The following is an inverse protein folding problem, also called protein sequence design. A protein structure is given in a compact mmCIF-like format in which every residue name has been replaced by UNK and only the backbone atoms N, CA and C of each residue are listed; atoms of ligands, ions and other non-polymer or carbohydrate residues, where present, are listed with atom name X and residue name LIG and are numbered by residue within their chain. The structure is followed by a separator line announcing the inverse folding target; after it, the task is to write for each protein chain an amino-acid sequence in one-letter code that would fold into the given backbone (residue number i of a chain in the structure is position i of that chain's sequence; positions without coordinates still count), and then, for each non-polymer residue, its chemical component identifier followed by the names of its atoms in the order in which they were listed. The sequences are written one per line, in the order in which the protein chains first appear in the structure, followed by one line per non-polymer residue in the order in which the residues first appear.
data_IF_596041917315
#
_entry.id   IF_596041917315
#
_cell.length_a   1.000
_cell.length_b   1.000
_cell.length_c   1.000
_cell.angle_alpha   90.00
_cell.angle_beta   90.00
_cell.angle_gamma   90.00
#
_symmetry.space_group_name_H-M   'P 1'
#
loop_
_entity.id
_entity.type
_entity.pdbx_description
1 polymer ?
#
# COMPACT_ATOMS: atom_id res chain seq x y z
N UNK A 1 -48.90 -24.34 -21.53
CA UNK A 1 -48.33 -23.47 -21.93
C UNK A 1 -47.58 -22.37 -20.24
N UNK A 2 -46.55 -23.33 -19.45
CA UNK A 2 -46.30 -22.95 -18.78
C UNK A 2 -45.21 -23.83 -18.31
N UNK A 3 -44.35 -23.28 -19.05
CA UNK A 3 -42.34 -24.18 -18.61
C UNK A 3 -41.15 -23.29 -19.70
N UNK A 4 -41.58 -22.30 -19.32
CA UNK A 4 -40.45 -21.23 -19.94
C UNK A 4 -39.94 -19.77 -19.09
N UNK A 5 -39.97 -20.42 -17.69
CA UNK A 5 -39.78 -19.26 -16.51
C UNK A 5 -38.34 -18.93 -15.72
N UNK A 6 -37.88 -20.70 -15.93
CA UNK A 6 -36.79 -20.81 -14.86
C UNK A 6 -34.97 -20.32 -15.66
N UNK A 7 -34.40 -19.80 -16.65
CA UNK A 7 -33.42 -20.13 -17.04
C UNK A 7 -33.03 -18.73 -17.12
N UNK A 8 -33.34 -17.38 -17.02
CA UNK A 8 -32.43 -16.56 -16.89
C UNK A 8 -32.16 -15.85 -15.52
N UNK A 9 -31.85 -16.54 -14.41
CA UNK A 9 -31.72 -16.00 -13.47
C UNK A 9 -29.60 -16.88 -12.97
N UNK A 10 -29.38 -17.59 -13.48
CA UNK A 10 -28.04 -17.84 -14.00
C UNK A 10 -26.83 -17.29 -14.21
N UNK A 11 -26.81 -16.04 -15.43
CA UNK A 11 -25.78 -15.76 -15.62
C UNK A 11 -25.33 -14.08 -15.56
N UNK A 12 -26.02 -13.63 -14.55
CA UNK A 12 -25.52 -12.56 -14.37
C UNK A 12 -24.99 -11.96 -13.09
N UNK A 13 -24.45 -12.24 -12.05
CA UNK A 13 -24.08 -12.59 -11.09
C UNK A 13 -22.37 -13.22 -11.13
N UNK A 14 -21.74 -13.83 -12.35
CA UNK A 14 -20.33 -14.01 -13.12
C UNK A 14 -19.68 -12.69 -13.66
N UNK A 15 -20.64 -11.80 -14.69
CA UNK A 15 -20.05 -10.77 -15.07
C UNK A 15 -19.77 -9.34 -14.19
N UNK A 16 -20.32 -9.56 -12.86
CA UNK A 16 -20.70 -8.39 -11.66
C UNK A 16 -19.30 -8.97 -11.08
N UNK A 17 -18.43 -10.44 -10.77
CA UNK A 17 -18.06 -10.70 -9.80
C UNK A 17 -16.69 -10.66 -10.66
N UNK A 18 -16.31 -10.59 -12.21
CA UNK A 18 -14.88 -10.62 -13.03
C UNK A 18 -15.05 -9.18 -13.10
N UNK A 19 -15.90 -8.31 -13.31
CA UNK A 19 -15.59 -6.63 -13.62
C UNK A 19 -15.17 -6.39 -12.02
N UNK A 20 -15.77 -7.09 -11.06
CA UNK A 20 -15.19 -5.85 -9.59
C UNK A 20 -13.64 -6.41 -9.53
N UNK A 21 -12.89 -7.16 -10.83
CA UNK A 21 -11.29 -7.41 -9.97
C UNK A 21 -10.62 -6.33 -10.51
N UNK A 22 -10.73 -5.77 -11.84
CA UNK A 22 -10.29 -4.44 -12.23
C UNK A 22 -10.15 -3.46 -11.31
N UNK A 23 -11.13 -3.25 -10.82
CA UNK A 23 -11.24 -1.98 -10.00
C UNK A 23 -11.31 -2.04 -8.36
N UNK A 24 -10.78 -3.17 -8.26
CA UNK A 24 -9.84 -2.99 -6.41
C UNK A 24 -8.58 -2.18 -6.47
N UNK A 25 -7.39 -2.43 -7.66
CA UNK A 25 -6.39 -1.65 -7.20
C UNK A 25 -6.74 -0.14 -7.13
N UNK A 26 -7.55 0.27 -7.89
CA UNK A 26 -7.72 2.20 -7.84
C UNK A 26 -8.48 2.25 -6.43
N UNK A 27 -9.77 1.24 -6.28
CA UNK A 27 -10.38 1.75 -5.07
C UNK A 27 -9.68 1.54 -3.09
N UNK A 28 -8.70 0.91 -3.78
CA UNK A 28 -7.71 0.43 -2.77
C UNK A 28 -6.41 1.60 -1.98
N UNK A 29 -6.52 2.02 -3.51
CA UNK A 29 -5.69 3.51 -3.19
C UNK A 29 -6.60 4.69 -2.80
N UNK A 30 -7.28 4.78 -3.91
CA UNK A 30 -8.54 5.88 -3.20
C UNK A 30 -9.11 6.01 -1.71
N UNK A 31 -9.42 4.95 -1.19
CA UNK A 31 -9.72 4.57 0.49
C UNK A 31 -8.83 5.39 0.94
N UNK A 32 -7.50 4.88 0.77
CA UNK A 32 -6.35 5.38 2.17
C UNK A 32 -5.80 6.91 2.22
N UNK A 33 -6.36 7.88 1.02
CA UNK A 33 -6.33 9.46 1.23
C UNK A 33 -7.60 9.91 1.34
N UNK A 34 -7.21 11.42 2.00
CA UNK A 34 -8.54 12.44 2.24
C UNK A 34 -8.76 12.82 0.78
N UNK A 35 -10.37 12.63 0.77
CA UNK A 35 -10.62 13.05 -0.69
C UNK A 35 -10.62 14.06 -1.15
N UNK A 36 -9.71 15.05 -0.35
CA UNK A 36 -9.19 16.52 -0.87
C UNK A 36 -7.83 16.64 -1.62
N UNK A 37 -7.01 14.89 -1.01
CA UNK A 37 -5.51 15.23 -1.57
C UNK A 37 -5.52 14.33 -3.01
N UNK A 38 -6.41 14.02 -3.69
CA UNK A 38 -6.58 13.19 -4.77
C UNK A 38 -5.04 13.31 -5.64
N UNK A 39 -4.80 14.69 -5.60
CA UNK A 39 -3.58 15.07 -6.34
C UNK A 39 -2.19 14.91 -5.96
N UNK A 40 -1.89 14.66 -4.95
CA UNK A 40 -0.87 13.88 -4.20
C UNK A 40 -0.53 12.86 -4.63
N UNK A 41 -1.69 11.51 -4.95
CA UNK A 41 -1.10 10.29 -5.18
C UNK A 41 -0.17 10.47 -6.76
N UNK A 42 -0.96 11.02 -7.78
CA UNK A 42 -0.09 11.49 -8.89
C UNK A 42 0.96 12.09 -8.23
N UNK A 43 1.53 12.66 -7.71
CA UNK A 43 2.95 13.34 -7.41
C UNK A 43 3.62 12.46 -6.83
N UNK A 44 2.85 11.39 -6.16
CA UNK A 44 3.79 10.21 -5.16
C UNK A 44 4.54 9.31 -6.28
N UNK A 45 3.68 9.03 -7.33
CA UNK A 45 3.36 8.41 -8.44
C UNK A 45 4.93 8.51 -9.49
N UNK A 46 4.57 10.20 -9.64
CA UNK A 46 5.70 10.48 -10.11
C UNK A 46 6.04 10.73 -10.05
N UNK A 47 6.93 11.31 -9.07
CA UNK A 47 8.29 11.02 -7.73
C UNK A 47 9.28 9.69 -8.34
N UNK A 48 8.23 8.35 -7.63
CA UNK A 48 8.97 7.60 -7.89
C UNK A 48 9.36 7.11 -9.70
N UNK A 49 8.05 7.50 -10.77
CA UNK A 49 8.18 7.35 -12.03
C UNK A 49 10.18 8.20 -12.34
N UNK A 50 10.10 9.55 -11.70
CA UNK A 50 11.27 10.59 -11.81
C UNK A 50 12.58 10.09 -11.48
N UNK A 51 12.57 9.42 -10.38
CA UNK A 51 13.74 8.63 -9.92
C UNK A 51 14.50 7.71 -10.77
N UNK A 52 13.18 6.36 -11.50
CA UNK A 52 13.57 5.51 -12.35
C UNK A 52 14.12 5.97 -13.56
N UNK A 53 13.69 7.32 -14.06
CA UNK A 53 14.44 8.16 -15.39
C UNK A 53 15.68 8.55 -14.90
N UNK A 54 15.72 8.96 -13.87
CA UNK A 54 16.91 9.39 -13.29
C UNK A 54 18.33 7.83 -13.38
N UNK A 55 17.71 7.04 -12.57
CA UNK A 55 18.46 5.86 -13.03
C UNK A 55 18.89 5.69 -14.38
N UNK A 56 18.13 4.99 -14.99
CA UNK A 56 17.74 4.59 -16.71
C UNK A 56 18.76 5.81 -17.02
N UNK A 57 18.59 7.30 -17.43
CA UNK A 57 19.13 8.05 -18.66
C UNK A 57 20.48 9.09 -18.14
N UNK A 58 20.55 9.02 -16.57
CA UNK A 58 21.87 9.46 -16.03
C UNK A 58 22.77 8.68 -16.06
N UNK A 59 23.81 8.51 -17.03
CA UNK A 59 24.78 7.65 -17.65
C UNK A 59 26.07 7.68 -15.68
N UNK A 60 26.33 8.99 -15.37
CA UNK A 60 27.57 9.47 -14.03
C UNK A 60 26.59 9.13 -13.35
N UNK A 61 27.37 8.08 -12.40
CA UNK A 61 26.93 7.47 -11.15
C UNK A 61 26.75 8.66 -9.58
N UNK A 62 27.56 9.39 -10.10
CA UNK A 62 28.06 10.67 -9.19
C UNK A 62 26.58 11.82 -9.30
N UNK A 63 26.70 12.17 -10.38
CA UNK A 63 25.02 12.55 -10.90
C UNK A 63 23.63 12.18 -10.93
N UNK A 64 23.65 10.82 -11.03
CA UNK A 64 22.60 9.72 -11.06
C UNK A 64 22.02 10.21 -9.71
N UNK A 65 22.76 9.87 -7.87
CA UNK A 65 23.36 9.72 -6.81
C UNK A 65 22.57 11.02 -6.30
N UNK A 66 23.17 12.21 -6.74
CA UNK A 66 23.04 13.34 -6.31
C UNK A 66 21.55 14.24 -6.61
N UNK A 67 21.01 13.90 -7.84
CA UNK A 67 20.25 14.27 -8.27
C UNK A 67 19.11 13.35 -8.12
N UNK A 68 19.20 12.39 -7.13
CA UNK A 68 17.99 11.14 -6.46
C UNK A 68 18.00 11.95 -5.19
N UNK A 69 18.96 12.92 -4.53
CA UNK A 69 19.11 13.07 -3.38
C UNK A 69 18.53 14.28 -3.34
N UNK A 70 18.61 14.99 -4.14
CA UNK A 70 17.81 16.45 -4.56
C UNK A 70 16.27 16.41 -4.51
N UNK A 71 15.58 14.99 -5.40
CA UNK A 71 14.30 14.81 -5.92
C UNK A 71 13.81 14.64 -4.44
N UNK A 72 14.48 13.22 -3.50
CA UNK A 72 14.24 13.10 -2.03
C UNK A 72 13.92 14.20 -1.34
N UNK A 73 15.04 14.66 -1.27
CA UNK A 73 14.88 16.00 -0.41
C UNK A 73 13.58 17.15 -0.12
N UNK A 74 13.50 17.03 -1.71
CA UNK A 74 12.18 17.97 -1.97
C UNK A 74 10.81 17.46 -1.58
N UNK A 75 11.00 16.03 -1.56
CA UNK A 75 9.81 15.14 -1.60
C UNK A 75 9.48 14.80 -0.35
N UNK A 76 10.85 15.00 0.66
CA UNK A 76 10.44 14.74 1.77
C UNK A 76 9.81 16.23 2.59
N UNK A 77 10.11 17.43 2.20
CA UNK A 77 9.47 18.52 2.42
C UNK A 77 8.41 18.42 1.89
N UNK A 78 7.41 18.04 1.26
CA UNK A 78 6.20 18.21 0.27
C UNK A 78 5.50 16.97 1.51
N UNK A 79 5.67 16.10 1.85
CA UNK A 79 6.02 14.93 2.77
C UNK A 79 4.87 15.35 3.58
N UNK A 80 5.73 16.40 4.51
CA UNK A 80 5.57 16.98 6.24
C UNK A 80 4.62 18.02 6.03
N UNK A 81 4.84 19.18 4.87
CA UNK A 81 3.85 19.80 4.95
C UNK A 81 2.40 19.27 4.72
N UNK A 82 2.32 18.27 3.78
CA UNK A 82 0.67 17.92 2.99
C UNK A 82 0.06 16.59 3.71
N UNK A 83 1.20 16.32 4.41
CA UNK A 83 0.39 15.11 5.07
C UNK A 83 -0.57 14.10 4.63
N UNK A 84 -0.81 13.57 3.49
CA UNK A 84 -1.66 13.18 2.07
C UNK A 84 -3.06 11.90 3.16
N UNK A 85 -2.48 11.16 3.88
CA UNK A 85 -2.78 10.09 4.12
C UNK A 85 -3.91 10.05 5.12
N UNK A 86 -5.32 9.28 5.19
CA UNK A 86 -5.59 9.16 6.24
C UNK A 86 -6.28 8.55 7.57
N UNK A 87 -4.79 7.92 7.69
CA UNK A 87 -4.01 7.27 8.59
C UNK A 87 -2.47 7.72 8.97
N UNK A 88 -2.73 8.02 9.82
CA UNK A 88 -1.33 8.79 10.27
C UNK A 88 -0.08 8.21 10.27
N UNK A 89 -0.58 6.56 10.64
CA UNK A 89 0.93 5.54 10.60
C UNK A 89 1.69 5.90 9.45
N UNK A 90 0.29 5.76 8.20
CA UNK A 90 0.63 5.56 6.87
C UNK A 90 1.39 6.74 6.65
N UNK A 91 1.21 7.76 6.90
CA UNK A 91 1.77 9.01 6.67
C UNK A 91 3.08 8.91 7.26
N UNK A 92 3.68 7.93 8.56
CA UNK A 92 4.89 8.33 8.99
C UNK A 92 5.73 6.82 8.74
N UNK A 93 4.87 6.23 8.02
CA UNK A 93 5.72 5.08 7.30
C UNK A 93 6.37 5.85 5.71
N UNK A 94 5.68 6.36 5.15
CA UNK A 94 6.11 6.98 4.04
C UNK A 94 7.02 8.41 4.13
N UNK A 95 6.87 9.14 5.37
CA UNK A 95 8.02 9.93 5.54
C UNK A 95 9.30 9.18 5.95
N UNK A 96 9.26 8.31 6.75
CA UNK A 96 10.46 7.37 7.59
C UNK A 96 11.29 7.10 6.11
N UNK A 97 10.31 6.14 5.35
CA UNK A 97 10.61 5.63 4.25
C UNK A 97 11.53 7.03 3.35
N UNK A 98 10.73 8.22 2.71
CA UNK A 98 11.73 8.96 2.59
C UNK A 98 13.28 9.75 3.11
N UNK A 99 13.08 9.57 4.32
CA UNK A 99 14.51 9.98 5.29
C UNK A 99 15.46 8.99 5.10
N UNK A 100 14.67 7.39 5.39
CA UNK A 100 15.74 6.51 4.96
C UNK A 100 16.34 6.60 3.94
N UNK A 101 15.59 6.46 2.55
CA UNK A 101 15.93 6.55 1.22
C UNK A 101 17.10 8.08 1.20
N UNK A 102 16.87 9.28 1.96
CA UNK A 102 17.73 10.41 1.51
C UNK A 102 18.82 9.73 2.14
N UNK A 103 18.87 9.55 3.52
CA UNK A 103 20.33 8.76 4.25
C UNK A 103 20.91 7.59 3.63
N UNK A 104 20.02 6.84 2.74
CA UNK A 104 20.97 5.94 2.12
C UNK A 104 21.55 6.60 0.87
N UNK A 105 21.00 7.45 -0.15
CA UNK A 105 21.62 8.03 -0.73
C UNK A 105 22.95 8.89 -1.03
N UNK A 106 22.45 9.70 0.00
CA UNK A 106 23.78 10.68 1.00
C UNK A 106 25.09 10.28 1.38
N UNK A 107 24.45 9.01 2.27
CA UNK A 107 25.78 8.19 2.67
C UNK A 107 26.48 6.90 1.56
N UNK A 108 25.15 6.57 0.45
CA UNK A 108 26.00 6.13 -0.49
C UNK A 108 27.06 6.81 -1.43
N UNK A 109 26.49 8.25 -1.66
CA UNK A 109 27.41 9.14 -2.41
C UNK A 109 28.86 9.13 -1.87
N UNK A 110 28.85 9.58 -0.92
CA UNK A 110 30.05 9.61 0.50
C UNK A 110 31.10 8.02 0.14
N UNK A 111 30.61 7.30 -0.08
CA UNK A 111 31.16 5.58 -0.70
C UNK A 111 32.27 6.41 -1.34
N UNK A 112 32.08 7.12 -2.67
CA UNK A 112 32.63 7.44 -3.82
C UNK A 112 34.01 8.42 -3.97
N UNK A 113 33.60 8.78 -2.64
CA UNK A 113 34.58 9.80 -2.34
C UNK A 113 35.40 9.78 -0.97
N UNK A 114 35.53 8.86 -0.65
CA UNK A 114 35.87 8.34 0.95
C UNK A 114 36.90 7.17 0.97
N UNK A 115 37.99 7.09 1.60
CA UNK A 115 38.99 6.25 2.06
C UNK A 115 38.81 4.51 1.81
N UNK A 116 39.40 3.58 2.20
CA UNK A 116 39.16 2.19 2.32
C UNK A 116 38.26 2.26 3.49
N UNK A 117 38.54 2.78 4.30
CA UNK A 117 38.15 2.31 6.06
C UNK A 117 37.03 3.21 6.29
N UNK A 118 36.99 4.35 5.52
CA UNK A 118 35.80 5.11 5.77
C UNK A 118 34.53 4.83 5.12
N UNK A 119 35.11 4.34 3.93
CA UNK A 119 33.96 3.59 3.24
C UNK A 119 32.82 2.70 3.66
N UNK A 120 33.69 1.61 4.42
CA UNK A 120 33.49 0.90 5.58
C UNK A 120 32.79 1.18 6.98
N UNK A 121 32.70 1.97 7.08
CA UNK A 121 32.18 2.47 8.24
C UNK A 121 30.87 3.14 7.66
N UNK A 122 31.03 3.93 6.25
CA UNK A 122 29.39 4.63 6.12
C UNK A 122 28.66 3.54 5.29
N UNK A 123 29.38 2.39 4.48
CA UNK A 123 28.77 1.09 4.50
C UNK A 123 27.63 0.38 5.43
N UNK A 124 28.39 -0.30 6.43
CA UNK A 124 27.75 -0.64 7.55
C UNK A 124 26.34 0.14 7.91
N UNK A 125 27.01 1.85 8.06
CA UNK A 125 26.12 2.10 8.52
C UNK A 125 24.69 2.51 7.88
N UNK A 126 24.94 2.10 6.11
CA UNK A 126 24.02 2.44 5.27
C UNK A 126 23.27 1.41 5.93
N UNK A 127 23.37 -0.51 5.71
CA UNK A 127 23.00 -1.64 5.47
C UNK A 127 22.34 -1.12 7.21
N UNK A 128 22.68 -0.91 8.61
CA UNK A 128 21.96 -1.05 9.68
C UNK A 128 20.60 0.42 9.45
N UNK A 129 20.51 1.29 8.74
CA UNK A 129 19.52 2.52 8.88
C UNK A 129 18.25 1.32 7.52
N UNK A 130 18.86 0.70 6.73
CA UNK A 130 17.76 0.40 5.90
C UNK A 130 17.19 -0.82 6.55
N UNK A 131 18.06 -1.37 7.30
CA UNK A 131 17.76 -2.39 8.25
C UNK A 131 16.80 -2.36 8.95
N UNK A 132 16.86 -1.19 9.91
CA UNK A 132 16.06 -0.63 11.17
C UNK A 132 14.87 -0.48 10.61
N UNK A 133 14.80 0.43 9.27
CA UNK A 133 13.82 0.67 8.64
C UNK A 133 12.78 -0.15 7.85
N UNK A 134 13.39 -1.34 7.92
CA UNK A 134 12.25 -2.48 7.32
C UNK A 134 11.82 -3.37 8.52
N UNK A 135 12.84 -3.58 9.40
CA UNK A 135 12.57 -4.16 11.31
C UNK A 135 11.01 -3.08 11.53
N UNK A 136 10.85 -2.00 11.06
CA UNK A 136 10.08 -0.80 12.39
C UNK A 136 8.99 -1.26 11.34
N UNK A 137 9.07 -0.68 9.65
CA UNK A 137 7.80 -1.13 8.44
C UNK A 137 7.35 -2.46 8.90
N UNK A 138 7.84 -3.88 8.89
CA UNK A 138 7.44 -4.98 8.93
C UNK A 138 6.56 -5.11 10.20
N UNK A 139 6.84 -4.27 11.62
CA UNK A 139 6.41 -4.56 12.40
C UNK A 139 5.48 -3.59 12.64
N UNK A 140 5.21 -2.86 11.94
CA UNK A 140 4.00 -2.00 11.77
C UNK A 140 2.96 -2.37 10.92
N UNK A 141 3.21 -3.38 9.57
CA UNK A 141 2.15 -3.82 9.12
C UNK A 141 2.02 -5.17 9.51
N UNK A 142 2.66 -5.47 10.00
CA UNK A 142 2.48 -6.86 10.91
C UNK A 142 1.17 -6.96 11.86
N UNK A 143 1.36 -5.35 12.79
CA UNK A 143 0.37 -4.85 13.98
C UNK A 143 -0.78 -4.77 12.99
N UNK A 144 -0.57 -3.96 11.90
CA UNK A 144 -2.04 -3.81 11.26
C UNK A 144 -2.59 -5.30 10.83
N UNK A 145 -1.88 -5.91 9.84
CA UNK A 145 -3.12 -6.92 9.85
C UNK A 145 -3.54 -8.15 10.94
N UNK A 146 -3.16 -8.19 12.11
CA UNK A 146 -3.28 -8.78 13.02
C UNK A 146 -4.51 -7.88 12.99
N UNK A 147 -4.61 -6.71 13.97
CA UNK A 147 -5.58 -6.24 13.78
C UNK A 147 -6.78 -6.03 12.93
N UNK A 148 -6.71 -6.23 12.08
CA UNK A 148 -7.57 -6.22 10.74
C UNK A 148 -8.35 -7.64 10.72
N UNK A 149 -7.07 -8.96 10.94
CA UNK A 149 -7.83 -10.54 11.16
C UNK A 149 -8.32 -9.67 12.20
N UNK A 150 -8.25 -9.64 13.47
CA UNK A 150 -8.81 -9.54 14.86
C UNK A 150 -10.25 -9.12 14.80
N UNK A 151 -10.61 -7.92 14.08
CA UNK A 151 -11.46 -6.88 13.55
C UNK A 151 -12.64 -7.81 12.99
N UNK A 152 -12.79 -8.58 11.98
CA UNK A 152 -13.22 -9.37 11.05
C UNK A 152 -13.48 -10.42 11.69
N UNK A 153 -12.59 -10.80 12.25
CA UNK A 153 -13.07 -12.27 13.37
C UNK A 153 -13.80 -11.93 13.98
N UNK A 154 -14.44 -10.77 14.78
CA UNK A 154 -15.37 -10.17 15.78
C UNK A 154 -16.53 -10.14 15.11
N UNK A 155 -16.46 -9.36 13.73
CA UNK A 155 -17.39 -8.92 12.82
C UNK A 155 -18.22 -10.23 12.53
N UNK A 156 -17.80 -10.99 12.14
CA UNK A 156 -18.27 -12.02 11.47
C UNK A 156 -18.70 -13.26 12.52
N UNK A 157 -18.99 -13.19 13.63
CA UNK A 157 -19.65 -14.45 14.61
C UNK A 157 -21.40 -13.68 14.70
N UNK A 158 -21.41 -12.48 14.64
CA UNK A 158 -22.80 -11.91 14.25
C UNK A 158 -23.26 -12.10 13.27
N UNK A 159 -22.68 -11.92 11.81
CA UNK A 159 -23.03 -12.31 10.59
C UNK A 159 -23.56 -13.77 10.63
N UNK A 160 -22.79 -14.59 11.10
CA UNK A 160 -22.72 -16.05 11.27
C UNK A 160 -24.34 -17.01 11.68
N UNK A 161 -24.38 -16.29 13.29
CA UNK A 161 -25.30 -16.63 13.94
C UNK A 161 -26.50 -15.51 12.81
N UNK A 162 -26.96 -14.36 12.18
CA UNK A 162 -27.84 -14.51 11.17
C UNK A 162 -28.27 -14.76 10.15
N UNK A 163 -27.07 -15.24 9.79
CA UNK A 163 -27.41 -16.20 8.78
C UNK A 163 -27.97 -17.88 9.01
N UNK A 164 -27.58 -18.56 10.07
CA UNK A 164 -27.97 -19.91 10.75
C UNK A 164 -29.46 -19.29 10.86
N UNK A 165 -30.11 -18.36 11.32
CA UNK A 165 -31.46 -17.97 11.40
C UNK A 165 -32.35 -18.05 10.36
N UNK A 166 -31.58 -17.60 9.34
CA UNK A 166 -32.70 -17.12 8.16
C UNK A 166 -32.01 -18.27 7.42
N UNK A 167 -31.10 -19.21 7.53
CA UNK A 167 -31.37 -20.51 6.86
C UNK A 167 -32.18 -21.56 7.46
N UNK A 168 -32.58 -21.37 8.89
CA UNK A 168 -33.52 -22.12 9.83
C UNK A 168 -35.02 -21.68 8.80
N UNK A 169 -35.59 -20.55 8.88
CA UNK A 169 -36.51 -20.38 8.61
C UNK A 169 -36.84 -20.38 7.16
N UNK A 170 -35.80 -20.27 6.27
CA UNK A 170 -36.03 -21.09 4.84
C UNK A 170 -36.56 -22.40 4.99
N UNK A 171 -35.55 -23.12 5.59
CA UNK A 171 -36.32 -25.27 5.47
C UNK A 171 -37.32 -25.06 5.74
N UNK A 172 -37.74 -24.74 6.83
CA UNK A 172 -39.36 -24.86 7.63
C UNK A 172 -40.26 -24.36 6.76
N UNK A 173 -40.08 -22.53 5.90
CA UNK A 173 -41.00 -22.67 4.79
C UNK A 173 -41.00 -23.80 3.49
N UNK A 174 -39.98 -24.25 3.02
CA UNK A 174 -39.66 -25.76 2.39
C UNK A 174 -40.53 -26.76 2.76
N UNK A 175 -40.53 -27.16 4.10
CA UNK A 175 -40.76 -28.11 4.55
C UNK A 175 -42.61 -27.90 4.96
N UNK A 176 -43.12 -26.47 4.93
CA UNK A 176 -44.34 -26.42 5.04
C UNK A 176 -45.12 -26.14 3.32
N UNK A 177 -44.43 -27.05 2.48
CA UNK A 177 -44.60 -26.92 1.02
C UNK A 177 -44.68 -27.55 0.28
N UNK A 178 -44.26 -28.77 1.17
CA UNK A 178 -44.03 -30.47 0.81
C UNK A 178 -45.17 -30.91 1.23
#
# INVERSE_FOLDING_TARGET
MCHRQYLSLGVGSQELFVAKRRSMHLHLLYDSFTREFFYFEILILMRKAIVVIIAVFVVSPQVQTQLAILLIGIAVVVQQEYVPYNQSTCNRLELYSLYTSFFTFFFGSLLYLSSEEVRVIFSVFVIVINLVFICYALRQILRHIVKEISYTHKKNPKEREKRGTMVQQAMEWVGNFV
#
